data_IF_859477863321
#
_entry.id   IF_859477863321
#
_cell.length_a   1.000
_cell.length_b   1.000
_cell.length_c   1.000
_cell.angle_alpha   90.00
_cell.angle_beta   90.00
_cell.angle_gamma   90.00
#
_symmetry.space_group_name_H-M   'P 1'
#
loop_
_entity.id
_entity.type
_entity.pdbx_description
1 polymer ?
#
# COMPACT_ATOMS: atom_id res chain seq x y z
N UNK A 1 -22.34 3.92 9.73
CA UNK A 1 -21.27 4.59 9.12
C UNK A 1 -20.18 4.06 10.18
N UNK A 2 -20.15 3.64 11.38
CA UNK A 2 -19.09 3.22 12.10
C UNK A 2 -18.68 1.80 12.22
N UNK A 3 -19.65 0.82 11.91
CA UNK A 3 -19.19 0.04 12.17
C UNK A 3 -18.33 -0.45 10.30
N UNK A 4 -18.45 -0.06 9.36
CA UNK A 4 -17.73 -0.11 8.03
C UNK A 4 -16.23 0.38 8.65
N UNK A 5 -15.91 1.35 9.58
CA UNK A 5 -14.59 1.97 9.50
C UNK A 5 -14.29 0.90 10.37
N UNK A 6 -14.71 0.49 11.12
CA UNK A 6 -14.13 -0.90 12.45
C UNK A 6 -13.90 -2.31 11.48
N UNK A 7 -14.68 -2.66 10.77
CA UNK A 7 -14.26 -4.00 9.75
C UNK A 7 -13.04 -3.64 9.08
N UNK A 8 -13.08 -1.95 8.51
CA UNK A 8 -11.64 -1.44 7.79
C UNK A 8 -10.41 -1.90 8.83
N UNK A 9 -10.63 -1.09 10.01
CA UNK A 9 -9.59 -1.71 10.75
C UNK A 9 -9.11 -3.13 11.17
N UNK A 10 -10.02 -3.88 11.57
CA UNK A 10 -9.94 -5.46 11.89
C UNK A 10 -8.85 -5.77 10.75
N UNK A 11 -9.86 -5.67 9.49
CA UNK A 11 -8.94 -6.22 8.21
C UNK A 11 -7.56 -5.78 8.03
N UNK A 12 -7.45 -4.46 7.83
CA UNK A 12 -5.75 -3.92 8.21
C UNK A 12 -5.30 -4.13 9.00
N UNK A 13 -5.58 -5.13 10.25
CA UNK A 13 -5.04 -5.25 11.65
C UNK A 13 -4.23 -6.68 11.16
N UNK A 14 -5.69 -7.42 10.76
CA UNK A 14 -4.74 -8.59 9.81
C UNK A 14 -4.25 -9.14 9.26
N UNK A 15 -4.44 -8.12 8.47
CA UNK A 15 -3.27 -8.01 7.03
C UNK A 15 -1.96 -7.24 7.33
N UNK A 16 -1.52 -6.87 8.24
CA UNK A 16 -0.58 -6.30 8.98
C UNK A 16 0.15 -7.54 10.21
N UNK A 17 -0.60 -8.14 10.69
CA UNK A 17 -0.39 -9.72 11.78
C UNK A 17 0.23 -10.85 10.88
N UNK A 18 -0.34 -10.79 9.32
CA UNK A 18 -0.88 -11.96 8.91
C UNK A 18 0.44 -12.14 8.07
N UNK A 19 1.18 -10.62 7.57
CA UNK A 19 2.24 -10.30 6.43
C UNK A 19 1.89 -8.85 6.73
N UNK A 20 3.49 -8.35 7.45
CA UNK A 20 4.04 -7.22 7.08
C UNK A 20 4.31 -6.48 5.77
N UNK A 21 4.81 -7.35 4.65
CA UNK A 21 4.36 -7.22 3.77
C UNK A 21 3.74 -6.44 2.28
N UNK A 22 2.31 -6.54 3.17
CA UNK A 22 0.89 -6.58 2.83
C UNK A 22 0.95 -5.02 2.13
N UNK A 23 1.47 -4.23 2.83
CA UNK A 23 1.77 -2.96 2.56
C UNK A 23 2.24 -2.30 0.99
N UNK A 24 3.61 -3.46 1.01
CA UNK A 24 4.47 -3.32 -0.04
C UNK A 24 3.70 -3.92 -1.36
N UNK A 25 2.90 -4.99 -1.00
CA UNK A 25 1.66 -5.48 -2.06
C UNK A 25 0.50 -4.63 -2.11
N UNK A 26 -0.07 -3.60 -1.35
CA UNK A 26 -0.91 -2.92 -1.51
C UNK A 26 -0.47 -1.74 -2.68
N UNK A 27 0.52 -1.05 -1.98
CA UNK A 27 1.12 0.21 -2.50
C UNK A 27 1.71 -0.46 -4.22
N UNK A 28 1.98 -1.28 -4.42
CA UNK A 28 2.24 -2.24 -6.11
C UNK A 28 0.76 -2.35 -6.34
N UNK A 29 -0.11 -3.03 -6.29
CA UNK A 29 -1.28 -2.94 -6.93
C UNK A 29 -2.10 -1.91 -7.03
N UNK A 30 -2.31 -0.52 -6.04
CA UNK A 30 -2.59 0.64 -6.26
C UNK A 30 -2.26 1.34 -7.59
N UNK A 31 -0.62 1.32 -7.71
CA UNK A 31 0.27 1.43 -8.77
C UNK A 31 -0.72 1.22 -10.56
N UNK A 32 -0.26 -0.43 -10.23
CA UNK A 32 -1.15 -1.08 -11.44
C UNK A 32 -2.57 -0.97 -11.84
N UNK A 33 -3.46 -0.32 -10.71
CA UNK A 33 -5.02 -0.34 -11.14
C UNK A 33 -4.61 1.09 -11.54
N UNK A 34 -4.22 2.24 -11.05
CA UNK A 34 -3.92 3.94 -11.76
C UNK A 34 -3.40 3.58 -12.72
N UNK A 35 -2.43 2.48 -13.11
CA UNK A 35 -1.42 2.84 -14.25
C UNK A 35 -2.37 2.16 -15.47
N UNK A 36 -3.70 1.00 -15.67
CA UNK A 36 -4.35 0.35 -16.11
C UNK A 36 -5.02 1.94 -16.65
N UNK A 37 -5.66 2.47 -15.21
CA UNK A 37 -6.93 3.73 -15.88
C UNK A 37 -5.98 4.70 -16.84
N UNK A 38 -4.56 5.09 -16.09
CA UNK A 38 -4.19 5.69 -17.24
C UNK A 38 -3.52 4.97 -18.61
N UNK A 39 -3.93 3.82 -18.77
CA UNK A 39 -3.37 3.45 -20.54
C UNK A 39 -2.14 3.50 -20.23
N UNK A 40 -1.02 2.62 -19.05
CA UNK A 40 -0.05 3.12 -18.78
C UNK A 40 0.90 4.69 -19.28
N UNK A 41 0.09 5.58 -19.31
CA UNK A 41 0.67 7.04 -19.79
C UNK A 41 1.87 7.50 -18.73
N UNK A 42 1.97 6.85 -17.39
CA UNK A 42 2.32 7.50 -16.49
C UNK A 42 2.57 6.26 -15.29
N UNK A 43 3.10 5.48 -15.97
CA UNK A 43 3.78 4.20 -15.43
C UNK A 43 4.94 4.11 -14.59
N UNK A 44 5.94 5.29 -15.06
CA UNK A 44 7.09 5.38 -14.54
C UNK A 44 6.74 6.42 -13.26
N UNK A 45 6.15 7.32 -13.44
CA UNK A 45 5.54 8.19 -12.36
C UNK A 45 4.78 7.47 -11.10
N UNK A 46 4.20 6.55 -11.09
CA UNK A 46 3.11 5.42 -10.67
C UNK A 46 4.46 4.98 -10.17
N UNK A 47 5.47 3.70 -10.54
CA UNK A 47 6.16 3.32 -10.04
C UNK A 47 7.55 3.91 -9.41
N UNK A 48 7.71 4.95 -9.24
CA UNK A 48 8.48 5.67 -9.18
C UNK A 48 7.88 6.38 -7.50
N UNK A 49 6.66 6.68 -7.44
CA UNK A 49 5.76 6.89 -6.53
C UNK A 49 5.55 5.81 -5.17
N UNK A 50 5.40 4.66 -5.73
CA UNK A 50 5.10 3.41 -5.42
C UNK A 50 6.12 3.15 -4.78
N UNK A 51 7.74 3.03 -4.70
CA UNK A 51 8.86 2.50 -4.64
C UNK A 51 9.19 3.47 -3.25
N UNK A 52 8.83 4.75 -3.55
CA UNK A 52 9.23 6.02 -2.35
C UNK A 52 8.18 5.10 -1.30
N UNK A 53 7.37 5.09 -1.73
CA UNK A 53 5.85 5.04 -0.64
C UNK A 53 6.47 3.74 0.50
N UNK A 54 6.90 2.71 -0.51
CA UNK A 54 7.44 1.18 -0.01
C UNK A 54 8.77 2.06 1.11
N UNK A 55 9.89 2.31 0.28
CA UNK A 55 11.41 2.68 1.40
C UNK A 55 10.45 3.24 2.31
N UNK A 56 9.65 4.45 2.47
CA UNK A 56 9.28 5.21 3.95
C UNK A 56 8.74 4.01 4.45
N UNK A 57 7.69 3.56 4.36
CA UNK A 57 7.07 2.38 4.99
C UNK A 57 8.30 1.12 5.33
N UNK A 58 9.20 0.80 5.04
CA UNK A 58 10.50 -0.14 5.55
C UNK A 58 10.65 0.93 6.53
N UNK A 59 11.13 2.30 6.02
CA UNK A 59 11.88 3.31 7.26
C UNK A 59 11.17 2.98 8.44
N UNK A 60 9.88 3.85 8.37
CA UNK A 60 8.94 3.50 9.45
C UNK A 60 8.99 2.54 10.25
N UNK A 61 8.68 1.10 9.51
CA UNK A 61 9.25 -0.23 10.39
C UNK A 61 10.20 -0.26 10.97
N UNK A 62 11.49 0.04 10.50
CA UNK A 62 12.61 -0.33 11.31
C UNK A 62 13.21 0.79 12.58
N UNK A 63 12.32 1.79 12.47
CA UNK A 63 12.44 3.03 13.28
C UNK A 63 10.96 2.62 14.77
N UNK A 64 10.55 1.88 14.43
CA UNK A 64 9.50 1.12 15.55
C UNK A 64 9.89 -0.68 15.84
N UNK A 65 10.97 -0.43 15.78
CA UNK A 65 11.49 -1.64 16.52
C UNK A 65 12.67 -1.70 16.99
#
# INVERSE_FOLDING_TARGET
>A
MFDNLKNLKDKAEELAEAHGDTISDGLEKAGDIVDDKTDGKYTDKIETGVDKAQEYVEKLGEKEA
#
